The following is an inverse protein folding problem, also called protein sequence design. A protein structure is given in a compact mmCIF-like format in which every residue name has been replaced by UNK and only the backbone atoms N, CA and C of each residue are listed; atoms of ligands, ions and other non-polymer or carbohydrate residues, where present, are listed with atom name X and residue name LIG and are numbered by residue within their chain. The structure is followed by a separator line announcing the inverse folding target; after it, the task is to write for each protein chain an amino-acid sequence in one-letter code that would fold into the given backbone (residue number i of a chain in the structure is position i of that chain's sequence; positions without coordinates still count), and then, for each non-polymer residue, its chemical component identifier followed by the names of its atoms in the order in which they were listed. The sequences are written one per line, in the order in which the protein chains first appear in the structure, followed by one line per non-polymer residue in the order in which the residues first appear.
data_IF_607914998022
#
_entry.id   IF_607914998022
#
_cell.length_a   1.000
_cell.length_b   1.000
_cell.length_c   1.000
_cell.angle_alpha   90.00
_cell.angle_beta   90.00
_cell.angle_gamma   90.00
#
_symmetry.space_group_name_H-M   'P 1'
#
loop_
_entity.id
_entity.type
_entity.pdbx_description
1 polymer ?
#
# COMPACT_ATOMS: atom_id res chain seq x y z
N UNK A 1 -10.17 -12.70 -13.74
CA UNK A 1 -10.28 -11.95 -12.39
C UNK A 1 -11.31 -12.05 -11.70
N UNK A 2 -11.57 -11.98 -10.05
CA UNK A 2 -13.22 -12.28 -10.19
C UNK A 2 -12.98 -12.01 -8.75
N UNK A 3 -12.88 -10.56 -8.76
CA UNK A 3 -13.10 -9.96 -6.85
C UNK A 3 -14.64 -10.65 -6.64
N UNK A 4 -14.96 -11.53 -6.26
CA UNK A 4 -16.17 -12.06 -6.28
C UNK A 4 -16.64 -12.14 -4.81
N UNK A 5 -17.16 -11.42 -4.45
CA UNK A 5 -17.98 -11.01 -2.83
C UNK A 5 -19.14 -11.34 -3.20
N UNK A 6 -20.26 -12.22 -3.37
CA UNK A 6 -21.71 -13.38 -3.77
C UNK A 6 -21.35 -13.74 -2.40
N UNK A 7 -20.38 -14.55 -2.39
CA UNK A 7 -20.80 -15.36 -1.00
C UNK A 7 -20.17 -14.92 0.26
N UNK A 8 -19.67 -13.68 0.26
CA UNK A 8 -19.48 -12.49 1.49
C UNK A 8 -20.58 -12.63 2.59
N UNK A 9 -20.66 -13.01 4.28
CA UNK A 9 -21.28 -13.04 5.17
C UNK A 9 -22.01 -11.47 5.27
N UNK A 10 -21.81 -10.39 4.30
CA UNK A 10 -22.44 -9.68 4.38
C UNK A 10 -22.23 -9.02 3.05
N UNK A 11 -23.33 -7.82 2.69
CA UNK A 11 -23.03 -7.05 1.18
C UNK A 11 -21.74 -5.79 1.30
N UNK A 12 -21.17 -6.66 0.23
CA UNK A 12 -19.73 -5.67 -0.07
C UNK A 12 -20.19 -4.27 -0.99
N UNK A 13 -20.09 -3.02 -0.38
CA UNK A 13 -20.78 -1.56 -1.65
C UNK A 13 -19.82 -2.09 -2.60
N UNK A 14 -20.94 -1.37 -3.47
CA UNK A 14 -19.98 -1.65 -5.51
C UNK A 14 -18.81 -1.04 -5.11
N UNK A 15 -18.79 0.10 -4.41
CA UNK A 15 -17.30 1.26 -4.59
C UNK A 15 -16.04 0.62 -4.27
N UNK A 16 -16.32 0.07 -2.92
CA UNK A 16 -15.04 -1.01 -2.11
C UNK A 16 -14.78 -1.98 -3.12
N UNK A 17 -15.73 -2.77 -4.05
CA UNK A 17 -15.20 -4.02 -5.06
C UNK A 17 -14.81 -2.93 -6.05
N UNK A 18 -15.13 -2.37 -6.46
CA UNK A 18 -14.47 -1.21 -7.83
C UNK A 18 -13.02 -1.14 -7.49
N UNK A 19 -13.27 -0.32 -6.64
CA UNK A 19 -11.70 0.27 -6.11
C UNK A 19 -10.66 -0.85 -5.71
N UNK A 20 -10.72 -1.80 -5.40
CA UNK A 20 -10.10 -3.09 -5.03
C UNK A 20 -9.78 -3.68 -6.48
N UNK A 21 -10.82 -3.73 -7.49
CA UNK A 21 -10.39 -4.34 -8.59
C UNK A 21 -9.61 -3.35 -9.43
N UNK A 22 -9.63 -1.74 -9.26
CA UNK A 22 -8.54 -0.80 -9.95
C UNK A 22 -7.41 -1.22 -9.22
N UNK A 23 -7.59 -1.23 -8.10
CA UNK A 23 -5.94 -1.42 -7.30
C UNK A 23 -5.16 -2.60 -7.79
N UNK A 24 -6.01 -3.68 -8.28
CA UNK A 24 -5.32 -4.88 -8.62
C UNK A 24 -4.69 -5.26 -10.07
N UNK A 25 -6.08 -3.83 -10.89
CA UNK A 25 -5.05 -3.76 -12.26
C UNK A 25 -4.05 -2.91 -12.23
N UNK A 26 -3.94 -1.99 -11.43
CA UNK A 26 -2.49 -0.96 -11.24
C UNK A 26 -1.52 -1.17 -10.24
N UNK A 27 -1.47 -2.84 -10.02
CA UNK A 27 -0.56 -3.42 -9.22
C UNK A 27 0.17 -4.59 -10.24
N UNK A 28 -0.65 -4.98 -11.80
CA UNK A 28 -0.05 -5.52 -12.86
C UNK A 28 0.54 -4.61 -13.53
N UNK A 29 -0.20 -3.90 -13.47
CA UNK A 29 0.41 -2.55 -14.28
C UNK A 29 1.96 -2.23 -14.55
N UNK A 30 2.84 -1.78 -15.50
CA UNK A 30 4.07 -1.04 -14.76
C UNK A 30 4.18 0.20 -14.20
N UNK A 31 4.95 0.28 -13.63
CA UNK A 31 4.52 1.36 -12.82
C UNK A 31 5.95 2.60 -12.53
N UNK A 32 5.93 3.52 -11.66
CA UNK A 32 7.43 4.36 -12.12
C UNK A 32 8.73 3.70 -12.19
N UNK A 33 9.09 2.70 -11.63
CA UNK A 33 10.20 2.18 -10.78
C UNK A 33 10.46 0.60 -11.39
N UNK A 34 9.42 0.12 -11.27
CA UNK A 34 9.14 -1.23 -11.32
C UNK A 34 8.21 -1.63 -12.47
N UNK A 35 8.27 -2.52 -12.97
CA UNK A 35 7.63 -3.29 -14.09
C UNK A 35 6.48 -4.03 -13.28
N UNK A 36 4.99 -4.24 -14.52
CA UNK A 36 4.25 -4.90 -13.83
C UNK A 36 4.89 -6.57 -13.38
N UNK A 37 5.93 -7.25 -13.95
CA UNK A 37 6.25 -8.32 -13.56
C UNK A 37 7.03 -7.97 -11.92
N UNK A 38 7.91 -6.98 -11.76
CA UNK A 38 8.71 -7.13 -10.50
C UNK A 38 7.43 -6.63 -9.73
N UNK A 39 6.48 -5.56 -9.80
CA UNK A 39 5.62 -5.47 -8.86
C UNK A 39 4.75 -6.72 -8.39
N UNK A 40 4.25 -7.47 -9.37
CA UNK A 40 3.89 -8.95 -8.54
C UNK A 40 4.44 -9.61 -8.18
N UNK A 41 5.86 -9.58 -8.31
CA UNK A 41 6.86 -10.39 -7.91
C UNK A 41 7.20 -9.86 -6.08
N UNK A 42 7.09 -8.35 -6.14
CA UNK A 42 6.96 -8.14 -4.87
C UNK A 42 6.10 -8.22 -3.96
N UNK A 43 4.79 -8.13 -4.46
CA UNK A 43 3.68 -8.58 -3.77
C UNK A 43 3.49 -9.83 -3.61
N UNK A 44 4.00 -11.22 -4.22
CA UNK A 44 3.83 -12.33 -3.94
C UNK A 44 5.05 -12.51 -2.81
N UNK A 45 6.64 -12.07 -2.83
CA UNK A 45 7.79 -12.09 -1.81
C UNK A 45 6.94 -11.12 -0.86
N UNK A 46 6.23 -10.52 -0.03
CA UNK A 46 5.49 -9.92 0.65
C UNK A 46 4.30 -10.54 1.64
N UNK A 47 3.84 -11.50 0.56
CA UNK A 47 3.07 -12.43 0.94
C UNK A 47 3.83 -13.64 2.33
N UNK A 48 5.18 -14.20 0.70
CA UNK A 48 5.80 -15.16 1.25
C UNK A 48 6.35 -15.04 2.91
N UNK A 49 6.73 -13.67 2.96
CA UNK A 49 7.72 -12.89 4.35
C UNK A 49 5.97 -12.76 5.21
N UNK A 50 5.24 -12.74 4.85
CA UNK A 50 4.38 -12.17 6.05
C UNK A 50 3.61 -13.78 6.32
N UNK A 51 3.33 -14.73 5.65
CA UNK A 51 3.48 -15.68 6.15
C UNK A 51 4.40 -17.04 7.05
N UNK A 52 5.83 -16.02 6.85
CA UNK A 52 7.16 -16.93 7.74
C UNK A 52 7.68 -17.95 6.42
N UNK A 53 7.57 -17.75 5.32
CA UNK A 53 8.26 -18.86 4.10
C UNK A 53 9.69 -17.98 4.09
N UNK A 54 10.21 -18.72 3.12
CA UNK A 54 11.55 -18.96 2.50
C UNK A 54 11.08 -17.63 1.23
N UNK A 55 12.02 -16.82 1.39
CA UNK A 55 12.17 -15.85 0.08
C UNK A 55 11.86 -17.02 -1.40
N UNK A 56 11.71 -16.36 -2.32
CA UNK A 56 11.80 -16.75 -3.39
C UNK A 56 12.85 -15.92 -4.36
N UNK A 57 13.47 -16.93 -5.50
CA UNK A 57 14.25 -16.10 -6.18
C UNK A 57 13.98 -15.19 -7.53
N UNK A 58 12.92 -15.02 -7.62
CA UNK A 58 12.41 -13.73 -8.69
C UNK A 58 12.68 -12.24 -8.41
N UNK A 59 13.20 -11.97 -7.55
CA UNK A 59 13.91 -10.79 -6.98
C UNK A 59 15.30 -10.74 -6.83
N UNK A 60 15.58 -9.55 -7.38
CA UNK A 60 17.36 -9.49 -6.19
C UNK A 60 17.04 -9.65 -4.83
N UNK A 61 18.44 -10.03 -4.46
CA UNK A 61 18.29 -10.46 -2.94
C UNK A 61 17.93 -9.06 -2.43
N UNK A 62 18.70 -7.84 -2.37
CA UNK A 62 18.22 -6.74 -2.08
C UNK A 62 16.99 -6.39 -1.84
N UNK A 63 16.30 -6.23 -3.25
CA UNK A 63 15.09 -5.62 -3.06
C UNK A 63 14.01 -6.68 -2.23
N UNK A 64 14.52 -8.48 -2.31
CA UNK A 64 13.88 -8.83 -1.36
C UNK A 64 14.00 -8.91 -0.17
N UNK A 65 15.28 -8.49 -0.04
CA UNK A 65 15.37 -8.21 1.35
C UNK A 65 14.29 -6.74 2.39
N UNK A 66 14.15 -5.85 1.51
CA UNK A 66 13.50 -4.48 1.78
C UNK A 66 12.12 -5.10 1.89
N UNK A 67 11.87 -5.56 0.78
CA UNK A 67 10.22 -5.82 0.84
C UNK A 67 9.73 -6.72 2.24
N UNK A 68 10.68 -7.78 2.70
CA UNK A 68 10.50 -8.74 3.62
C UNK A 68 11.22 -7.94 5.01
N UNK A 69 11.65 -6.81 5.11
CA UNK A 69 11.84 -6.34 6.11
C UNK A 69 10.53 -5.29 6.73
N UNK A 70 10.09 -4.90 5.27
CA UNK A 70 8.89 -3.63 5.95
C UNK A 70 7.81 -4.70 5.46
N UNK A 71 7.43 -5.82 5.12
CA UNK A 71 6.02 -6.56 5.03
C UNK A 71 5.88 -7.10 6.45
N UNK A 72 7.15 -7.91 7.01
CA UNK A 72 6.99 -8.79 8.45
C UNK A 72 8.09 -8.25 9.44
N UNK A 73 8.40 -7.15 9.20
CA UNK A 73 9.54 -6.91 10.57
C UNK A 73 9.45 -4.95 10.54
N UNK A 74 8.96 -4.07 10.27
CA UNK A 74 8.16 -3.09 10.13
C UNK A 74 9.20 -2.41 11.35
N UNK A 75 9.17 -3.05 12.66
CA UNK A 75 9.64 -2.21 13.79
C UNK A 75 11.23 -2.29 13.34
N UNK A 76 12.06 -2.46 12.84
CA UNK A 76 13.80 -2.05 12.03
C UNK A 76 13.74 -1.36 10.96
N UNK A 77 12.32 -0.63 10.30
CA UNK A 77 12.75 0.45 9.65
C UNK A 77 12.83 1.71 10.37
N UNK A 78 13.90 1.73 9.94
CA UNK A 78 14.62 3.52 10.55
C UNK A 78 14.89 4.40 9.55
N UNK A 79 15.14 5.52 9.99
CA UNK A 79 16.06 6.78 8.82
C UNK A 79 17.12 6.19 8.64
N UNK A 80 17.99 5.26 9.54
CA UNK A 80 19.52 4.91 8.64
C UNK A 80 19.15 4.09 8.10
N UNK A 81 18.29 2.75 8.05
CA UNK A 81 18.26 1.69 7.25
C UNK A 81 17.72 2.32 5.88
N UNK A 82 16.73 3.68 5.71
CA UNK A 82 16.50 3.43 4.46
C UNK A 82 17.94 4.55 3.97
N UNK A 83 17.94 5.41 4.33
CA UNK A 83 19.19 5.78 3.84
C UNK A 83 20.09 4.95 3.51
N UNK A 84 20.46 3.63 4.05
CA UNK A 84 21.45 2.57 3.97
C UNK A 84 20.82 1.84 2.08
N UNK A 85 19.84 1.99 2.21
CA UNK A 85 19.45 1.06 0.65
C UNK A 85 19.55 1.49 -0.45
N UNK A 86 19.93 2.86 -0.47
CA UNK A 86 21.24 3.44 -2.23
C UNK A 86 22.05 2.26 -2.26
N UNK A 87 22.86 2.21 -1.41
CA UNK A 87 24.17 1.98 -1.19
C UNK A 87 23.54 0.14 -1.70
N UNK A 88 22.75 -0.47 -1.56
CA UNK A 88 21.90 -1.80 -1.69
C UNK A 88 21.05 -2.05 -3.26
N UNK A 89 21.37 -0.50 -3.80
CA UNK A 89 20.80 -0.40 -5.04
C UNK A 89 19.11 -0.18 -5.43
N UNK A 90 18.63 0.30 -4.23
CA UNK A 90 17.28 0.51 -4.17
C UNK A 90 17.09 2.00 -3.60
N UNK A 91 17.02 3.01 -4.68
CA UNK A 91 17.02 4.35 -4.40
C UNK A 91 15.80 4.46 -3.66
N UNK A 92 15.80 5.91 -3.25
CA UNK A 92 14.54 5.80 -2.28
C UNK A 92 13.51 6.16 -2.92
N UNK A 93 12.96 6.77 -4.45
CA UNK A 93 11.44 6.30 -5.18
C UNK A 93 11.42 5.09 -5.34
N UNK A 94 12.18 4.33 -5.83
CA UNK A 94 12.08 2.37 -5.74
C UNK A 94 11.63 1.90 -4.56
N UNK A 95 12.05 2.56 -3.36
CA UNK A 95 11.72 2.02 -2.48
C UNK A 95 10.31 2.61 -1.88
N UNK A 96 9.88 3.78 -2.10
CA UNK A 96 8.60 4.19 -2.17
C UNK A 96 7.45 3.69 -2.94
N UNK A 97 7.90 2.98 -4.25
CA UNK A 97 7.12 2.24 -5.01
C UNK A 97 6.72 1.08 -4.34
N UNK A 98 7.81 0.52 -3.41
CA UNK A 98 7.53 -0.93 -2.72
C UNK A 98 6.62 -0.46 -1.79
N UNK A 99 6.58 0.45 -1.08
CA UNK A 99 5.51 0.95 -0.19
C UNK A 99 4.35 0.69 -0.49
N UNK A 100 4.08 1.76 -1.51
CA UNK A 100 2.57 1.82 -2.29
C UNK A 100 2.76 0.00 -2.47
N UNK A 101 3.09 -0.84 -3.37
CA UNK A 101 2.63 -1.99 -3.70
C UNK A 101 2.51 -2.84 -2.63
N UNK A 102 3.29 -2.52 -1.57
CA UNK A 102 2.71 -3.09 0.51
C UNK A 102 1.07 -2.44 0.37
N UNK A 103 1.68 -1.63 0.42
CA UNK A 103 0.04 -0.75 1.36
C UNK A 103 -0.93 -1.14 0.20
N UNK A 104 -1.40 -1.37 -0.81
CA UNK A 104 -2.72 -2.13 -1.56
C UNK A 104 -3.19 -3.23 -1.39
N UNK A 105 -1.56 -3.80 -1.59
CA UNK A 105 -1.27 -5.47 -1.19
C UNK A 105 -2.03 -5.77 0.11
N UNK A 106 -1.64 -4.92 1.39
CA UNK A 106 -2.17 -5.30 2.93
C UNK A 106 -3.77 -5.16 3.21
N UNK A 107 -4.21 -3.93 2.00
CA UNK A 107 -5.68 -3.35 2.52
C UNK A 107 -6.36 -4.13 1.81
N UNK A 108 -6.19 -4.82 0.66
CA UNK A 108 -7.31 -6.00 0.00
C UNK A 108 -6.94 -7.17 0.73
N UNK A 109 -5.60 -7.80 1.25
CA UNK A 109 -5.71 -8.87 1.97
C UNK A 109 -5.53 -9.05 3.33
N UNK A 110 -6.28 -8.08 4.02
CA UNK A 110 -6.67 -7.71 5.24
C UNK A 110 -7.88 -7.48 5.43
N UNK A 111 -8.58 -6.81 4.02
CA UNK A 111 -10.17 -7.03 4.22
C UNK A 111 -10.87 -8.16 3.59
N UNK A 112 -10.32 -9.28 2.91
CA UNK A 112 -10.50 -10.14 2.86
C UNK A 112 -10.20 -11.04 3.79
N UNK A 113 -9.43 -11.37 4.64
CA UNK A 113 -9.05 -12.41 6.04
C UNK A 113 -10.45 -11.49 6.48
N UNK A 114 -10.29 -10.13 7.00
CA UNK A 114 -11.47 -9.37 7.99
C UNK A 114 -13.21 -10.50 7.56
N UNK A 115 -13.16 -10.86 6.05
CA UNK A 115 -14.41 -11.12 5.94
C UNK A 115 -14.27 -12.74 6.13
N UNK A 116 -13.37 -13.63 6.24
CA UNK A 116 -12.98 -14.53 6.50
C UNK A 116 -12.84 -15.59 4.96
N UNK A 117 -12.27 -14.73 3.94
CA UNK A 117 -12.34 -15.39 2.28
C UNK A 117 -10.89 -15.34 2.09
N UNK A 118 -11.02 -16.46 1.25
CA UNK A 118 -9.58 -16.79 1.03
C UNK A 118 -9.10 -15.61 0.21
N UNK A 119 -7.54 -15.32 -0.12
CA UNK A 119 -6.87 -14.17 -0.56
C UNK A 119 -7.48 -14.35 -2.11
N UNK A 120 -7.23 -13.20 -2.66
CA UNK A 120 -7.31 -12.84 -4.19
C UNK A 120 -5.95 -13.31 -4.53
N UNK A 121 -6.33 -14.42 -5.65
CA UNK A 121 -4.88 -14.45 -6.48
C UNK A 121 -4.21 -13.29 -6.98
N UNK A 122 -3.28 -13.06 -7.34
CA UNK A 122 -2.24 -11.91 -7.84
C UNK A 122 -2.62 -12.31 -9.03
N UNK A 123 -2.41 -10.86 -9.85
CA UNK A 123 -3.14 -10.51 -10.74
C UNK A 123 -2.18 -10.71 -11.90
N UNK A 124 -1.89 -11.61 -12.92
CA UNK A 124 -0.90 -11.57 -14.47
C UNK A 124 -0.45 -10.30 -14.56
N UNK A 125 1.12 -10.20 -14.95
CA UNK A 125 1.97 -8.67 -14.74
C UNK A 125 1.22 -8.25 -16.33
N UNK A 126 0.87 -6.77 -16.51
CA UNK A 126 1.21 -6.77 -17.77
C UNK A 126 2.57 -6.28 -18.43
N UNK A 127 2.94 -6.42 -19.40
CA UNK A 127 4.23 -6.26 -20.11
C UNK A 127 4.14 -4.48 -20.43
N UNK A 128 5.63 -4.38 -20.21
CA UNK A 128 5.77 -2.62 -20.35
C UNK A 128 6.76 -2.70 -19.35
N UNK A 129 7.66 -1.26 -19.49
CA UNK A 129 8.78 -0.34 -19.47
C UNK A 129 7.86 0.54 -18.13
N UNK A 130 8.75 0.57 -16.83
CA UNK A 130 8.72 1.51 -15.62
C UNK A 130 8.74 3.07 -16.50
N UNK A 131 7.84 4.14 -15.92
CA UNK A 131 8.13 5.39 -16.65
C UNK A 131 9.42 6.03 -16.47
N UNK A 132 9.67 5.59 -15.30
CA UNK A 132 11.29 6.68 -14.59
C UNK A 132 10.85 7.97 -14.55
N UNK A 133 9.91 8.59 -14.46
CA UNK A 133 9.11 9.45 -13.95
C UNK A 133 9.84 10.37 -13.19
N UNK A 134 10.16 11.49 -13.03
CA UNK A 134 11.48 12.24 -11.78
C UNK A 134 10.32 12.12 -10.47
N UNK A 135 10.81 12.23 -9.29
CA UNK A 135 9.65 12.56 -8.14
C UNK A 135 10.00 14.09 -8.61
N UNK A 136 8.85 14.80 -7.76
CA UNK A 136 8.67 16.29 -7.75
C UNK A 136 9.50 16.74 -6.62
N UNK A 137 10.16 18.18 -7.45
CA UNK A 137 10.76 19.00 -6.34
C UNK A 137 10.68 19.46 -5.20
N UNK A 138 9.56 19.98 -5.17
CA UNK A 138 8.68 20.57 -3.94
C UNK A 138 8.56 19.75 -2.66
N UNK A 139 9.09 18.51 -2.31
CA UNK A 139 9.13 17.31 -1.35
C UNK A 139 9.98 18.05 -0.20
N UNK A 140 9.78 17.56 0.95
CA UNK A 140 10.39 17.76 2.20
C UNK A 140 10.42 16.62 3.22
N UNK A 141 11.48 16.71 3.79
CA UNK A 141 11.87 15.86 4.96
C UNK A 141 10.76 15.73 6.31
N UNK A 142 10.04 15.65 6.58
CA UNK A 142 9.25 16.00 7.75
C UNK A 142 9.65 14.60 8.89
N UNK A 143 8.13 14.63 9.20
CA UNK A 143 8.64 13.51 10.25
C UNK A 143 8.41 11.42 9.44
N UNK A 144 8.18 11.49 8.30
CA UNK A 144 8.45 10.06 7.44
C UNK A 144 10.48 9.92 7.52
N UNK A 145 10.71 9.04 7.09
CA UNK A 145 11.84 8.52 6.33
C UNK A 145 12.19 8.67 5.10
N UNK A 146 11.21 9.42 4.32
CA UNK A 146 11.63 9.92 2.93
C UNK A 146 11.14 10.93 2.83
N UNK A 147 11.49 12.15 1.72
CA UNK A 147 10.52 13.12 1.47
C UNK A 147 9.17 13.38 1.19
N UNK A 148 8.34 13.82 1.35
CA UNK A 148 7.05 14.15 1.28
C UNK A 148 6.00 15.34 0.90
N UNK A 149 4.85 15.31 0.63
CA UNK A 149 4.64 16.54 0.49
C UNK A 149 4.11 17.26 2.00
N UNK A 150 3.83 18.06 1.72
CA UNK A 150 3.94 19.82 3.12
C UNK A 150 2.60 18.99 3.38
N UNK A 151 1.29 18.68 2.88
CA UNK A 151 0.59 18.17 3.50
C UNK A 151 0.35 16.55 3.92
N UNK A 152 0.25 16.58 5.51
CA UNK A 152 0.44 15.37 5.75
C UNK A 152 -1.31 14.42 5.70
N UNK A 153 -1.01 13.92 5.32
CA UNK A 153 -1.59 12.66 5.28
C UNK A 153 -0.80 11.27 4.66
N UNK A 154 -1.44 9.92 5.04
CA UNK A 154 -1.04 8.71 5.03
C UNK A 154 -0.71 8.83 3.42
N UNK A 155 -1.47 8.64 2.79
CA UNK A 155 -0.96 8.67 1.24
C UNK A 155 0.14 9.31 0.76
N UNK A 156 0.55 10.52 1.38
CA UNK A 156 1.53 11.05 0.91
C UNK A 156 3.03 10.93 1.13
N UNK A 157 3.15 9.73 2.02
CA UNK A 157 3.92 8.99 2.33
C UNK A 157 4.69 8.75 1.14
N UNK A 158 4.06 8.22 0.22
CA UNK A 158 4.68 7.57 -0.98
C UNK A 158 4.49 8.91 -2.29
N UNK A 159 4.82 10.01 -1.78
CA UNK A 159 4.91 11.11 -2.56
C UNK A 159 6.23 11.03 -3.69
N UNK A 160 6.84 10.28 -3.59
CA UNK A 160 8.48 10.68 -4.21
C UNK A 160 7.27 10.06 -5.56
N UNK A 161 6.67 9.31 -5.49
CA UNK A 161 5.60 8.26 -6.41
C UNK A 161 4.40 8.83 -7.01
N UNK A 162 4.05 10.12 -7.69
CA UNK A 162 3.07 10.55 -7.12
C UNK A 162 1.39 9.61 -8.14
N UNK A 163 2.03 8.47 -8.75
CA UNK A 163 0.68 7.75 -9.22
C UNK A 163 0.22 7.15 -8.20
N UNK A 164 1.43 6.43 -7.53
CA UNK A 164 1.16 4.99 -6.04
C UNK A 164 -0.13 6.45 -5.10
N UNK A 165 0.64 7.77 -4.73
CA UNK A 165 -0.28 8.19 -3.94
C UNK A 165 -1.42 8.77 -4.42
N UNK A 166 -2.31 8.85 -5.61
CA UNK A 166 -3.36 8.82 -6.11
C UNK A 166 -3.77 7.82 -6.10
N UNK A 167 -3.11 6.43 -6.38
CA UNK A 167 -4.37 5.51 -6.34
C UNK A 167 -4.55 4.65 -4.53
N UNK A 168 -3.62 5.27 -3.99
CA UNK A 168 -3.64 4.62 -2.24
C UNK A 168 -5.07 6.43 -2.29
N UNK A 169 -4.86 6.92 -2.72
CA UNK A 169 -5.87 8.09 -1.74
C UNK A 169 -7.17 7.39 -2.33
N UNK A 170 -7.44 7.05 -3.98
CA UNK A 170 -8.62 6.54 -4.27
C UNK A 170 -8.91 5.11 -3.84
N UNK A 171 -8.23 4.31 -3.32
CA UNK A 171 -8.69 3.12 -2.31
C UNK A 171 -8.99 3.51 -0.89
N UNK A 172 -8.54 4.85 -0.48
CA UNK A 172 -8.96 5.40 1.15
C UNK A 172 -10.05 5.81 0.92
N UNK A 173 -10.48 6.83 0.11
CA UNK A 173 -11.89 7.22 -0.19
C UNK A 173 -12.69 6.13 -0.09
N UNK A 174 -12.44 5.13 -1.22
CA UNK A 174 -13.21 4.30 -1.10
C UNK A 174 -13.69 3.19 0.57
N UNK A 175 -12.82 3.06 1.44
CA UNK A 175 -12.47 2.02 2.02
C UNK A 175 -12.77 2.45 3.60
N UNK A 176 -12.50 4.04 2.87
CA UNK A 176 -12.67 5.05 4.75
C UNK A 176 -13.14 6.19 4.57
N UNK A 177 -12.92 7.57 4.27
CA UNK A 177 -13.67 8.56 4.16
C UNK A 177 -12.61 8.83 3.07
N UNK A 178 -13.43 9.83 2.42
CA UNK A 178 -12.76 11.28 1.52
C UNK A 178 -12.11 12.44 1.99
N UNK A 179 -11.19 13.46 2.31
CA UNK A 179 -11.14 14.30 2.69
C UNK A 179 -12.31 15.58 2.81
N UNK A 180 -13.52 15.71 2.54
CA UNK A 180 -14.09 16.46 2.37
C UNK A 180 -15.01 15.87 3.58
N UNK A 181 -15.51 14.56 3.35
CA UNK A 181 -16.04 13.78 4.42
C UNK A 181 -15.34 13.53 5.78
N UNK A 182 -14.05 13.76 5.74
CA UNK A 182 -13.01 14.17 7.51
C UNK A 182 -13.36 15.00 7.59
N UNK A 183 -13.76 16.54 6.85
CA UNK A 183 -14.11 17.72 7.13
C UNK A 183 -15.33 18.35 8.24
N UNK A 184 -16.53 17.14 8.05
CA UNK A 184 -17.59 17.08 8.52
C UNK A 184 -17.30 16.38 9.99
N UNK A 185 -17.63 16.72 10.83
CA UNK A 185 -17.92 15.93 12.11
C UNK A 185 -19.04 15.27 12.33
N UNK A 186 -19.83 15.23 11.73
CA UNK A 186 -21.39 14.95 11.67
C UNK A 186 -21.44 14.21 10.49
N UNK A 187 -20.57 13.70 9.75
CA UNK A 187 -20.03 12.75 8.87
C UNK A 187 -20.90 10.85 9.17
N UNK A 188 -21.94 10.70 8.25
CA UNK A 188 -22.34 9.27 8.77
C UNK A 188 -22.33 8.56 7.44
N UNK A 189 -22.01 7.06 7.30
CA UNK A 189 -22.21 6.12 6.45
C UNK A 189 -23.38 5.04 7.24
N UNK A 190 -22.56 3.96 7.00
CA UNK A 190 -23.49 2.99 8.37
C UNK A 190 -22.87 3.33 9.53
N UNK A 191 -22.09 3.93 9.82
CA UNK A 191 -20.85 4.44 11.09
C UNK A 191 -21.13 5.51 11.30
N UNK A 192 -21.12 6.16 12.69
CA UNK A 192 -21.18 8.09 12.83
C UNK A 192 -19.28 7.82 12.54
N UNK A 193 -19.16 9.18 11.79
CA UNK A 193 -17.08 9.54 11.98
C UNK A 193 -16.61 9.31 13.17
N UNK A 194 -17.35 9.19 14.55
CA UNK A 194 -16.88 9.18 15.69
C UNK A 194 -16.54 7.73 16.25
N UNK A 195 -17.42 6.77 15.58
CA UNK A 195 -17.23 5.56 15.95
C UNK A 195 -16.11 4.95 14.91
N UNK A 196 -15.93 5.22 13.23
CA UNK A 196 -14.98 5.26 12.66
C UNK A 196 -13.77 5.25 13.27
N UNK A 197 -13.63 6.79 13.75
CA UNK A 197 -12.11 7.44 14.12
C UNK A 197 -11.80 6.54 15.84
N UNK A 198 -12.81 6.00 16.38
CA UNK A 198 -12.66 5.08 17.59
C UNK A 198 -11.68 3.44 16.89
N UNK A 199 -12.59 2.89 15.94
CA UNK A 199 -11.65 2.04 15.84
C UNK A 199 -10.25 1.99 14.85
N UNK A 200 -10.61 3.85 14.19
CA UNK A 200 -9.67 3.60 13.20
C UNK A 200 -7.96 4.10 14.70
N UNK A 201 -8.55 4.73 15.58
CA UNK A 201 -7.44 4.84 16.88
C UNK A 201 -7.29 3.30 17.36
N UNK A 202 -7.99 2.59 17.41
CA UNK A 202 -7.79 1.25 17.96
C UNK A 202 -6.66 0.36 16.95
N UNK A 203 -6.73 0.27 16.00
CA UNK A 203 -6.24 -0.16 14.89
C UNK A 203 -4.19 0.39 15.08
N UNK A 204 -4.47 1.65 15.33
CA UNK A 204 -3.65 2.20 15.01
C UNK A 204 -2.30 1.96 16.34
N UNK A 205 -3.38 1.84 17.43
CA UNK A 205 -2.70 1.23 18.88
C UNK A 205 -2.39 -0.18 18.83
N UNK A 206 -2.90 -0.88 18.10
CA UNK A 206 -2.72 -2.57 18.03
C UNK A 206 -1.36 -2.68 17.30
N UNK A 207 -1.33 -1.77 16.06
CA UNK A 207 -0.41 -1.44 15.01
C UNK A 207 1.08 -0.79 15.87
N UNK A 208 0.56 -0.34 17.19
CA UNK A 208 1.98 0.31 17.46
C UNK A 208 2.43 1.76 16.74
N UNK A 209 1.41 2.34 15.92
CA UNK A 209 1.51 3.37 14.77
C UNK A 209 2.08 4.46 15.60
N UNK A 210 3.08 5.20 15.86
CA UNK A 210 3.48 6.90 16.44
C UNK A 210 2.88 7.84 16.03
N UNK A 211 1.69 8.27 14.83
CA UNK A 211 1.35 9.25 14.23
C UNK A 211 -0.33 9.28 15.37
#
# INVERSE_FOLDING_TARGET
MSFNFADTPIPIRTEIQEAMRKEWAFLAAPGTWWSGEERVQIAAEARRAMAGERSGDELPAAVAGVVRTVAANSPLVSAEWVEGLAAKGVDMPAYAEIIGVLARLSAVDMFHRALGLPLEPLPDPEPGKPSRTPPPTNLVFGKSFVPMAIMVSIPQTVSLVPPETVAWQELSDAMYMTLGEMGNPDFRQALHRTQMELVAARTSQINECFY
#
